data_IF_516970453894
#
_entry.id   IF_516970453894
#
_cell.length_a   1.000
_cell.length_b   1.000
_cell.length_c   1.000
_cell.angle_alpha   90.00
_cell.angle_beta   90.00
_cell.angle_gamma   90.00
#
_symmetry.space_group_name_H-M   'P 1'
#
loop_
_entity.id
_entity.type
_entity.pdbx_description
1 polymer ?
#
# COMPACT_ATOMS: atom_id res chain seq x y z
N UNK A 1 3.62 -44.35 -45.25
CA UNK A 1 4.82 -45.57 -44.35
C UNK A 1 4.90 -44.12 -42.99
N UNK A 2 4.41 -44.83 -42.38
CA UNK A 2 4.91 -45.41 -41.23
C UNK A 2 5.04 -43.91 -40.22
N UNK A 3 4.60 -44.09 -39.30
CA UNK A 3 4.37 -44.62 -37.74
C UNK A 3 5.60 -44.80 -36.92
N UNK A 4 5.43 -43.68 -36.04
CA UNK A 4 6.10 -44.01 -34.64
C UNK A 4 5.30 -43.34 -33.70
N UNK A 5 4.22 -43.74 -32.75
CA UNK A 5 3.98 -43.19 -32.18
C UNK A 5 4.95 -43.66 -30.41
N UNK A 6 5.37 -42.16 -29.50
CA UNK A 6 5.70 -42.55 -28.20
C UNK A 6 4.75 -42.41 -27.43
N UNK A 7 4.21 -43.24 -26.66
CA UNK A 7 3.39 -43.25 -24.64
C UNK A 7 4.40 -42.58 -23.86
N UNK A 8 3.83 -41.33 -23.00
CA UNK A 8 4.86 -40.50 -22.01
C UNK A 8 3.95 -41.69 -20.61
N UNK A 9 4.67 -42.48 -19.55
CA UNK A 9 4.14 -43.26 -18.79
C UNK A 9 3.53 -41.85 -17.91
N UNK A 10 2.59 -42.13 -17.26
CA UNK A 10 2.01 -41.33 -15.91
C UNK A 10 2.82 -41.98 -15.01
N UNK A 11 3.55 -41.61 -14.16
CA UNK A 11 4.09 -42.00 -12.99
C UNK A 11 3.80 -41.43 -11.69
N UNK A 12 2.04 -42.03 -11.43
CA UNK A 12 1.51 -42.22 -10.10
C UNK A 12 2.37 -42.43 -8.82
N UNK A 13 2.81 -41.76 -8.12
CA UNK A 13 3.37 -41.92 -7.03
C UNK A 13 2.06 -41.47 -5.99
N UNK A 14 1.60 -43.02 -5.38
CA UNK A 14 1.06 -42.96 -4.28
C UNK A 14 1.85 -42.36 -2.81
N UNK A 15 1.74 -41.90 -2.49
CA UNK A 15 2.11 -41.40 -1.15
C UNK A 15 0.82 -41.55 0.11
N UNK A 16 1.25 -43.17 0.94
CA UNK A 16 0.80 -43.50 1.92
C UNK A 16 0.92 -42.56 3.25
N UNK A 17 -0.24 -42.38 3.97
CA UNK A 17 -0.25 -41.61 4.97
C UNK A 17 -0.90 -42.37 6.30
N UNK A 18 -0.12 -42.64 6.94
CA UNK A 18 0.00 -43.79 7.97
C UNK A 18 -0.58 -42.95 8.94
N UNK A 19 -2.03 -42.91 10.04
CA UNK A 19 -2.25 -42.29 11.14
C UNK A 19 -1.45 -42.47 12.17
N UNK A 20 -0.61 -41.42 12.48
CA UNK A 20 -0.36 -41.67 13.67
C UNK A 20 -1.05 -41.00 15.01
N UNK A 21 -1.79 -42.05 15.87
CA UNK A 21 -2.38 -41.39 17.10
C UNK A 21 -1.32 -41.57 17.65
N UNK A 22 -1.54 -40.24 18.71
CA UNK A 22 -1.06 -39.98 20.13
C UNK A 22 -1.03 -38.49 20.09
N UNK A 23 -1.86 -37.65 20.61
CA UNK A 23 -1.18 -36.52 21.69
C UNK A 23 -2.45 -36.86 23.20
N UNK A 24 -1.36 -35.99 24.20
CA UNK A 24 -1.68 -36.24 25.04
C UNK A 24 -2.38 -34.98 25.60
N UNK A 25 -3.52 -35.18 25.85
CA UNK A 25 -3.96 -34.19 26.56
C UNK A 25 -3.02 -33.41 27.95
N UNK A 26 -2.34 -32.50 27.48
CA UNK A 26 -1.92 -31.35 28.87
C UNK A 26 -2.63 -30.09 28.81
N UNK A 27 -4.08 -29.98 29.52
CA UNK A 27 -4.40 -28.78 30.31
C UNK A 27 -2.92 -27.76 30.49
N UNK A 28 -3.02 -26.21 29.47
CA UNK A 28 -2.16 -25.28 30.14
C UNK A 28 -3.22 -24.54 29.83
N UNK A 29 -3.73 -23.75 31.40
CA UNK A 29 -4.79 -22.67 31.55
C UNK A 29 -3.97 -21.12 31.17
N UNK A 30 -5.23 -20.51 30.61
CA UNK A 30 -4.94 -18.87 30.70
C UNK A 30 -3.72 -18.16 30.45
N UNK A 31 -3.84 -18.29 28.87
CA UNK A 31 -3.09 -16.61 28.62
C UNK A 31 -4.24 -15.73 27.62
N UNK A 32 -4.99 -15.05 28.55
CA UNK A 32 -5.98 -14.43 27.95
C UNK A 32 -4.57 -13.36 28.00
N UNK A 33 -4.40 -13.30 26.32
CA UNK A 33 -3.76 -11.98 25.92
C UNK A 33 -4.47 -11.09 25.23
N UNK A 34 -4.47 -9.79 26.92
CA UNK A 34 -5.10 -8.60 26.95
C UNK A 34 -4.27 -8.07 25.98
N UNK A 35 -4.93 -7.57 24.72
CA UNK A 35 -4.45 -6.66 23.45
C UNK A 35 -5.02 -5.19 24.52
N UNK A 36 -3.39 -4.38 24.54
CA UNK A 36 -3.51 -3.34 25.30
C UNK A 36 -4.60 -2.22 23.95
N UNK A 37 -5.42 -1.69 24.38
CA UNK A 37 -6.01 -0.68 24.19
C UNK A 37 -5.56 0.68 23.56
N UNK A 38 -4.07 0.73 24.02
CA UNK A 38 -3.25 2.18 23.96
C UNK A 38 -3.05 1.69 22.61
N UNK A 39 -2.76 1.34 21.89
CA UNK A 39 -2.28 2.05 20.36
C UNK A 39 -3.81 2.78 19.80
N UNK A 40 -4.60 2.81 19.62
CA UNK A 40 -5.97 3.32 18.91
C UNK A 40 -5.63 4.90 19.81
N UNK A 41 -5.01 5.21 20.86
CA UNK A 41 -5.22 6.53 21.38
C UNK A 41 -3.66 7.59 21.03
N UNK A 42 -2.86 6.76 20.42
CA UNK A 42 -1.38 7.44 19.50
C UNK A 42 -2.01 8.30 18.70
N UNK A 43 -2.87 7.71 17.84
CA UNK A 43 -3.20 8.64 16.58
C UNK A 43 -3.90 9.79 16.63
N UNK A 44 -4.62 9.54 17.83
CA UNK A 44 -5.52 10.92 17.64
C UNK A 44 -4.81 11.97 18.55
N UNK A 45 -3.77 11.78 19.26
CA UNK A 45 -3.00 12.55 20.31
C UNK A 45 -1.69 13.45 19.10
N UNK A 46 -1.49 12.53 18.36
CA UNK A 46 -0.48 13.14 16.84
C UNK A 46 -1.25 14.13 16.12
N UNK A 47 -1.86 13.67 15.94
CA UNK A 47 -3.17 14.37 15.14
C UNK A 47 -3.82 16.11 15.81
N UNK A 48 -3.60 15.89 16.78
CA UNK A 48 -3.83 17.43 17.76
C UNK A 48 -2.84 18.13 17.51
N UNK A 49 -1.66 17.40 18.29
CA UNK A 49 -0.12 18.21 18.43
C UNK A 49 0.39 18.62 16.75
N UNK A 50 0.10 18.11 15.93
CA UNK A 50 0.28 18.96 14.45
C UNK A 50 -0.71 20.85 14.51
N UNK A 51 -1.76 20.63 15.20
CA UNK A 51 -2.47 21.88 14.68
C UNK A 51 -1.98 22.86 15.53
N UNK A 52 -1.16 22.35 16.99
CA UNK A 52 -0.53 23.14 18.05
C UNK A 52 0.74 23.72 17.95
N UNK A 53 1.48 22.89 16.84
CA UNK A 53 2.79 23.27 16.56
C UNK A 53 2.86 24.55 16.03
N UNK A 54 4.29 25.31 16.07
CA UNK A 54 4.82 26.60 15.71
C UNK A 54 5.02 26.36 13.96
N UNK A 55 4.74 27.11 13.30
CA UNK A 55 4.63 26.44 11.98
C UNK A 55 5.93 26.45 11.16
N UNK A 56 6.99 26.78 11.79
CA UNK A 56 8.35 26.77 11.64
C UNK A 56 9.27 25.04 12.32
N UNK A 57 7.98 24.68 13.39
CA UNK A 57 8.78 23.31 14.26
C UNK A 57 8.48 22.30 13.01
N UNK A 58 9.45 21.46 12.69
CA UNK A 58 9.23 19.88 12.05
C UNK A 58 8.54 18.99 12.83
N UNK A 59 7.77 18.11 12.22
CA UNK A 59 7.16 17.15 12.71
C UNK A 59 7.72 16.18 13.42
N UNK A 60 8.57 16.07 12.48
CA UNK A 60 9.99 14.82 12.93
C UNK A 60 11.32 15.51 12.43
N UNK A 61 12.46 15.38 12.73
CA UNK A 61 13.95 15.51 12.11
C UNK A 61 13.91 14.97 10.66
N UNK A 62 14.48 16.09 9.90
CA UNK A 62 14.34 15.90 8.54
C UNK A 62 12.99 15.92 7.53
N UNK A 63 11.63 16.05 8.63
CA UNK A 63 10.25 16.28 7.92
C UNK A 63 9.98 17.55 7.52
N UNK A 64 8.55 17.22 7.01
CA UNK A 64 8.44 18.79 6.74
C UNK A 64 7.50 19.18 7.63
N UNK A 65 7.44 20.76 7.74
CA UNK A 65 7.20 21.73 9.24
C UNK A 65 5.62 21.58 9.37
N UNK A 66 5.14 22.13 10.50
CA UNK A 66 3.88 21.95 10.50
C UNK A 66 3.16 23.15 10.06
N UNK A 67 3.27 24.37 9.63
CA UNK A 67 3.17 24.73 8.94
C UNK A 67 2.75 24.34 7.32
N UNK A 68 3.80 23.56 6.95
CA UNK A 68 3.78 23.05 5.14
C UNK A 68 2.87 22.21 5.56
N UNK A 69 2.17 21.11 6.80
CA UNK A 69 1.23 20.25 6.97
C UNK A 69 -0.05 21.04 6.57
N UNK A 70 -0.53 21.83 7.54
CA UNK A 70 -0.96 22.72 7.41
C UNK A 70 -2.00 23.63 6.49
N UNK A 71 -0.70 23.93 5.38
CA UNK A 71 -0.87 24.41 3.83
C UNK A 71 -1.34 23.30 3.37
N UNK A 72 -1.12 22.00 3.21
CA UNK A 72 -1.40 20.70 2.50
C UNK A 72 -2.59 20.15 3.07
N UNK A 73 -3.28 20.20 4.22
CA UNK A 73 -4.59 20.31 5.02
C UNK A 73 -5.69 21.07 4.03
N UNK A 74 -4.80 22.17 4.20
CA UNK A 74 -6.43 23.25 3.45
C UNK A 74 -6.29 23.17 2.45
N UNK A 75 -5.53 22.67 1.49
CA UNK A 75 -5.40 22.72 -0.51
C UNK A 75 -5.65 20.98 -0.64
N UNK A 76 -5.88 19.93 0.19
CA UNK A 76 -5.86 18.87 -0.38
C UNK A 76 -7.10 18.57 0.60
N UNK A 77 -7.57 19.00 2.05
CA UNK A 77 -8.03 18.01 3.00
C UNK A 77 -7.21 17.27 3.63
N UNK A 78 -7.56 15.69 3.55
CA UNK A 78 -6.55 15.20 4.51
C UNK A 78 -5.41 14.79 3.90
N UNK A 79 -4.60 14.30 5.01
CA UNK A 79 -3.35 14.28 4.38
C UNK A 79 -2.53 13.19 5.19
N UNK A 80 -2.28 12.40 5.27
CA UNK A 80 -1.72 11.03 5.61
C UNK A 80 -0.15 10.68 5.79
N UNK A 81 0.88 10.15 6.71
CA UNK A 81 1.79 9.91 6.75
C UNK A 81 2.18 8.07 6.47
N UNK A 82 2.58 7.72 5.75
CA UNK A 82 3.04 6.09 6.25
C UNK A 82 4.52 6.06 6.04
N UNK A 83 4.98 5.52 7.41
CA UNK A 83 6.15 4.93 7.71
C UNK A 83 7.00 3.88 7.61
N UNK A 84 7.74 3.92 6.18
CA UNK A 84 8.20 2.69 5.34
C UNK A 84 9.54 2.45 6.55
N UNK A 85 9.74 2.96 7.09
CA UNK A 85 11.23 2.56 8.10
C UNK A 85 10.96 3.58 9.53
N UNK A 86 12.12 3.16 10.10
CA UNK A 86 12.20 4.15 11.74
C UNK A 86 12.51 5.45 11.22
N UNK A 87 13.03 5.96 10.29
CA UNK A 87 13.89 6.81 9.49
C UNK A 87 13.25 7.51 8.30
N UNK A 88 12.27 6.55 7.72
CA UNK A 88 11.61 7.26 6.08
C UNK A 88 10.03 7.28 6.38
N UNK A 89 9.84 8.51 5.97
CA UNK A 89 7.92 8.50 6.35
C UNK A 89 8.17 9.47 5.20
N UNK A 90 6.76 9.12 4.62
CA UNK A 90 6.45 9.62 3.37
C UNK A 90 4.63 10.11 4.01
N UNK A 91 4.72 11.56 3.40
CA UNK A 91 3.41 12.27 3.39
C UNK A 91 2.92 12.26 1.97
N UNK A 92 1.34 11.63 2.01
CA UNK A 92 1.10 12.22 1.09
C UNK A 92 -0.65 12.24 0.96
N UNK A 93 -1.43 12.40 -0.08
CA UNK A 93 -2.84 12.71 0.18
C UNK A 93 -3.43 11.96 -1.03
N UNK A 94 -5.05 11.82 -0.75
CA UNK A 94 -5.64 11.18 -1.80
C UNK A 94 -6.07 11.81 -3.07
N UNK A 95 -6.48 10.69 -4.01
CA UNK A 95 -6.35 10.96 -5.16
C UNK A 95 -7.81 11.55 -5.51
N UNK A 96 -7.84 12.55 -6.69
CA UNK A 96 -9.36 13.19 -6.57
C UNK A 96 -9.80 12.10 -8.02
N UNK A 97 -11.34 12.12 -7.93
CA UNK A 97 -11.95 11.16 -9.35
C UNK A 97 -11.97 12.24 -10.73
N UNK A 98 -11.59 13.03 -10.19
CA UNK A 98 -10.50 13.98 -11.64
C UNK A 98 -9.46 13.51 -12.33
N UNK A 99 -8.72 13.33 -11.18
CA UNK A 99 -7.32 13.10 -11.34
C UNK A 99 -7.07 11.61 -11.91
N UNK A 100 -8.16 10.25 -11.02
CA UNK A 100 -8.10 8.93 -11.45
C UNK A 100 -8.52 8.89 -12.43
N UNK A 101 -9.34 9.66 -13.17
CA UNK A 101 -10.00 9.42 -14.54
C UNK A 101 -9.21 10.01 -15.69
N UNK A 102 -8.05 10.75 -15.40
CA UNK A 102 -6.90 11.65 -16.13
C UNK A 102 -5.71 10.40 -16.27
N UNK A 103 -5.65 9.90 -15.23
CA UNK A 103 -4.59 8.87 -15.20
C UNK A 103 -4.83 7.50 -15.75
N UNK A 104 -6.00 7.31 -15.76
CA UNK A 104 -6.74 5.93 -16.45
C UNK A 104 -6.20 6.40 -18.60
N UNK A 105 -7.55 7.27 -18.74
CA UNK A 105 -6.93 7.70 -19.78
C UNK A 105 -5.45 8.11 -20.71
N UNK A 106 -4.52 8.41 -19.75
CA UNK A 106 -3.41 8.25 -20.14
C UNK A 106 -2.59 6.98 -20.49
N UNK A 107 -3.34 6.18 -18.95
CA UNK A 107 -2.71 4.55 -19.41
C UNK A 107 -3.08 4.05 -20.34
N UNK A 108 -4.39 4.42 -20.85
CA UNK A 108 -5.26 3.59 -22.68
C UNK A 108 -4.30 3.94 -23.71
N UNK A 109 -4.33 5.89 -23.77
CA UNK A 109 -3.77 5.86 -25.07
C UNK A 109 -2.18 5.37 -25.14
N UNK A 110 -1.35 5.36 -23.98
CA UNK A 110 0.07 4.99 -23.92
C UNK A 110 0.12 3.17 -24.32
N UNK A 111 -0.81 2.58 -23.94
CA UNK A 111 -0.96 1.01 -24.33
C UNK A 111 -1.58 0.81 -26.23
N UNK A 112 -2.84 1.84 -26.28
CA UNK A 112 -3.25 1.70 -27.63
C UNK A 112 -2.05 2.36 -28.48
N UNK A 113 -0.82 3.44 -28.01
CA UNK A 113 0.48 4.11 -29.19
C UNK A 113 1.11 2.69 -28.55
N UNK A 114 1.03 1.98 -28.00
CA UNK A 114 1.83 0.42 -27.88
C UNK A 114 3.29 1.16 -26.93
N UNK A 115 3.55 1.90 -26.69
CA UNK A 115 4.32 2.42 -25.54
C UNK A 115 4.36 2.18 -24.35
N UNK A 116 3.32 1.27 -23.76
CA UNK A 116 3.16 -0.12 -22.65
C UNK A 116 2.49 -0.96 -23.13
N UNK A 117 3.30 -2.07 -22.73
CA UNK A 117 2.22 -3.72 -22.41
C UNK A 117 1.32 -4.15 -21.49
N UNK A 118 0.19 -4.48 -21.59
CA UNK A 118 -0.81 -4.53 -20.36
C UNK A 118 0.16 -4.61 -19.16
N UNK A 119 1.13 -5.56 -19.10
CA UNK A 119 1.97 -5.68 -17.52
C UNK A 119 2.69 -4.83 -17.22
N UNK A 120 3.46 -3.74 -18.01
CA UNK A 120 3.82 -2.33 -17.99
C UNK A 120 2.88 -1.14 -17.00
N UNK A 121 1.63 -0.83 -17.88
CA UNK A 121 0.12 -0.85 -17.40
C UNK A 121 0.10 -0.30 -15.94
N UNK A 122 0.11 -1.52 -15.37
CA UNK A 122 -0.21 -1.44 -13.58
C UNK A 122 0.76 -1.01 -12.99
N UNK A 123 2.36 -1.16 -13.29
CA UNK A 123 3.77 -0.77 -12.71
C UNK A 123 3.30 0.63 -13.11
N UNK A 124 3.09 1.13 -14.22
CA UNK A 124 2.88 2.59 -14.93
C UNK A 124 1.92 3.62 -14.11
N UNK A 125 0.97 2.77 -13.77
CA UNK A 125 -0.01 3.46 -12.86
C UNK A 125 0.37 3.36 -11.78
N UNK A 126 0.62 2.31 -10.92
CA UNK A 126 0.88 2.44 -8.86
C UNK A 126 1.75 4.23 -8.81
N UNK A 127 2.83 3.98 -10.31
CA UNK A 127 4.14 5.02 -10.02
C UNK A 127 3.64 6.23 -10.40
N UNK A 128 2.28 6.67 -10.52
CA UNK A 128 1.80 7.93 -11.20
C UNK A 128 0.74 7.99 -10.37
N UNK A 129 0.71 7.12 -9.59
CA UNK A 129 -0.66 7.56 -8.50
C UNK A 129 0.69 7.82 -7.01
N UNK A 130 1.21 7.29 -6.82
CA UNK A 130 2.67 7.98 -6.41
C UNK A 130 3.08 9.19 -6.57
N UNK A 131 3.41 9.48 -7.62
CA UNK A 131 3.96 10.98 -8.29
C UNK A 131 3.12 11.88 -7.82
N UNK A 132 1.88 11.51 -8.12
CA UNK A 132 0.66 12.43 -7.65
C UNK A 132 0.43 13.02 -6.46
N UNK A 133 0.27 12.11 -5.71
CA UNK A 133 -0.25 12.23 -4.04
C UNK A 133 0.78 12.10 -3.50
N UNK A 134 2.25 11.90 -3.45
CA UNK A 134 2.96 12.46 -2.36
C UNK A 134 3.33 13.46 -2.46
N UNK A 135 3.39 14.38 -1.14
CA UNK A 135 3.96 15.53 -0.54
C UNK A 135 4.86 15.72 -0.21
N UNK A 136 5.75 15.03 0.48
CA UNK A 136 6.66 14.42 0.89
C UNK A 136 7.66 13.28 1.21
N UNK A 137 9.02 12.86 0.57
CA UNK A 137 10.00 14.02 0.64
C UNK A 137 9.52 14.43 -1.15
N UNK A 138 9.99 15.35 -1.76
CA UNK A 138 9.93 15.32 -3.32
C UNK A 138 9.60 14.35 -3.92
N UNK A 139 9.00 13.62 -4.70
CA UNK A 139 8.93 12.55 -5.55
C UNK A 139 8.54 12.66 -7.01
N UNK A 140 9.57 12.01 -7.85
CA UNK A 140 9.69 12.25 -9.38
C UNK A 140 10.19 10.87 -10.15
N UNK A 141 9.18 10.50 -10.87
CA UNK A 141 10.05 9.37 -11.47
C UNK A 141 11.34 9.00 -11.90
N UNK A 142 12.09 9.47 -11.63
CA UNK A 142 13.57 9.58 -11.47
C UNK A 142 14.47 9.49 -10.29
N UNK A 143 13.39 9.62 -8.92
CA UNK A 143 13.60 9.07 -7.92
C UNK A 143 13.18 7.97 -7.73
N UNK A 144 12.41 7.45 -8.68
CA UNK A 144 11.54 6.01 -8.17
C UNK A 144 12.78 4.84 -8.67
N UNK A 145 13.69 4.87 -9.65
CA UNK A 145 14.53 3.75 -9.86
C UNK A 145 15.61 3.62 -8.23
N UNK A 146 15.41 4.61 -7.81
CA UNK A 146 16.64 4.54 -6.12
C UNK A 146 15.94 4.37 -5.15
N UNK A 147 14.64 3.98 -5.17
CA UNK A 147 13.61 3.72 -3.94
C UNK A 147 13.19 2.62 -4.16
N UNK A 148 12.88 1.90 -2.55
CA UNK A 148 12.26 0.37 -2.34
C UNK A 148 11.46 -0.10 -3.53
N UNK A 149 11.45 -1.60 -4.41
CA UNK A 149 10.80 -1.56 -5.45
C UNK A 149 9.24 -1.73 -5.30
N UNK A 150 8.76 -1.85 -4.20
CA UNK A 150 7.66 -2.52 -3.50
C UNK A 150 6.59 -0.80 -3.02
N UNK A 151 7.50 0.27 -2.90
CA UNK A 151 7.56 1.74 -2.39
C UNK A 151 5.89 2.48 -3.20
N UNK A 152 6.30 2.02 -4.48
CA UNK A 152 5.21 3.04 -5.59
C UNK A 152 3.65 1.92 -4.83
N UNK A 153 4.11 0.22 -5.16
CA UNK A 153 2.82 -0.73 -4.92
C UNK A 153 2.33 -0.17 -3.85
N UNK A 154 2.65 -0.22 -2.28
CA UNK A 154 2.18 0.51 -0.94
C UNK A 154 1.72 1.58 -1.05
N UNK A 155 2.45 2.70 -1.86
CA UNK A 155 1.64 4.04 -1.68
C UNK A 155 0.29 3.92 -2.16
N UNK A 156 0.40 3.58 -3.57
CA UNK A 156 -0.88 3.80 -4.70
C UNK A 156 -2.27 2.93 -3.56
N UNK A 157 -2.25 1.74 -3.14
CA UNK A 157 -2.78 1.00 -2.51
C UNK A 157 -3.44 1.43 -1.51
N UNK A 158 -2.47 2.32 -0.45
CA UNK A 158 -2.92 2.95 0.63
C UNK A 158 -4.19 4.64 -0.05
N UNK A 159 -3.56 4.81 -0.69
CA UNK A 159 -3.87 6.06 -1.54
C UNK A 159 -5.63 5.81 -1.68
N UNK A 160 -5.30 4.56 -2.87
CA UNK A 160 -6.78 4.13 -3.38
C UNK A 160 -7.79 3.81 -2.37
N UNK A 161 -7.27 3.22 -1.18
CA UNK A 161 -7.84 2.87 -0.05
C UNK A 161 -8.25 4.25 0.63
N UNK A 162 -7.43 4.97 1.14
CA UNK A 162 -8.37 6.19 1.38
C UNK A 162 -8.94 7.23 0.28
N UNK A 163 -8.81 7.01 -0.51
CA UNK A 163 -9.71 7.56 -1.73
C UNK A 163 -10.80 7.35 -2.14
N UNK A 164 -11.43 5.94 -1.03
CA UNK A 164 -12.70 5.22 -0.87
C UNK A 164 -12.81 4.20 -2.34
N UNK A 165 -11.91 4.04 -2.80
CA UNK A 165 -12.01 2.51 -4.17
C UNK A 165 -12.11 1.39 -3.83
N UNK A 166 -11.86 1.17 -2.11
CA UNK A 166 -11.95 -0.38 -1.57
C UNK A 166 -13.30 0.32 -0.63
N UNK A 167 -14.44 -0.90 -0.16
CA UNK A 167 -15.56 -0.13 0.57
C UNK A 167 -14.67 -1.09 1.99
N UNK A 168 -15.00 -0.29 3.11
CA UNK A 168 -14.48 -1.04 4.34
C UNK A 168 -15.34 -1.79 4.90
N UNK A 169 -17.01 -1.90 4.12
CA UNK A 169 -17.84 -2.67 4.83
C UNK A 169 -19.07 -2.58 3.73
N UNK A 170 -19.42 -3.70 3.63
CA UNK A 170 -20.75 -4.12 2.61
C UNK A 170 -21.68 -5.07 3.30
N UNK A 171 -22.68 -4.32 3.84
CA UNK A 171 -23.79 -4.93 4.33
C UNK A 171 -25.23 -5.44 3.03
N UNK A 172 -25.56 -6.57 3.47
CA UNK A 172 -26.86 -7.10 2.85
C UNK A 172 -28.04 -6.42 3.35
N UNK A 173 -29.16 -5.16 3.31
CA UNK A 173 -30.11 -4.93 4.15
C UNK A 173 -31.31 -6.37 4.03
#
# INVERSE_FOLDING_TARGET
>A
MSMTGEKIMANQRKVSVEPNDQIPAEMHEDNAMVMEQDDFLEEEEQNKEVEDLPDEEQIWPGGPTAGLIKMWKKEHGEVYVTSLSFEKHIVWRTLTRIEYKHLVKKMEQLVAAGQLSSAEANMWNEESIAEICILFPSFDKSAITKEMAGMPSLISQEVLEASGFVALEVRQL
#
